data_IF_086113178574
#
_entry.id   IF_086113178574
#
_cell.length_a   1.000
_cell.length_b   1.000
_cell.length_c   1.000
_cell.angle_alpha   90.00
_cell.angle_beta   90.00
_cell.angle_gamma   90.00
#
_symmetry.space_group_name_H-M   'P 1'
#
loop_
_entity.id
_entity.type
_entity.pdbx_description
1 polymer ?
#
# COMPACT_ATOMS: atom_id res chain seq x y z
N UNK A 1 7.63 -8.32 -17.26
CA UNK A 1 8.32 -7.18 -16.26
C UNK A 1 8.17 -7.89 -15.22
N UNK A 2 8.75 -6.75 -14.44
CA UNK A 2 9.91 -7.34 -13.41
C UNK A 2 8.63 -6.25 -11.94
N UNK A 3 8.21 -5.13 -12.24
CA UNK A 3 7.28 -4.52 -11.91
C UNK A 3 6.07 -4.44 -12.29
N UNK A 4 4.57 -4.44 -11.37
CA UNK A 4 3.17 -4.34 -12.26
C UNK A 4 2.94 -4.01 -11.20
N UNK A 5 1.79 -2.88 -11.54
CA UNK A 5 0.85 -1.85 -10.98
C UNK A 5 -0.54 -2.10 -11.70
N UNK A 6 -1.30 -2.69 -10.64
CA UNK A 6 -2.98 -3.03 -11.50
C UNK A 6 -3.75 -1.87 -10.83
N UNK A 7 -4.46 -1.88 -11.63
CA UNK A 7 -5.41 -0.72 -11.28
C UNK A 7 -6.79 -1.66 -11.20
N UNK A 8 -7.94 -0.89 -10.42
CA UNK A 8 -9.37 -1.62 -10.72
C UNK A 8 -10.50 -0.42 -10.82
N UNK A 9 -11.24 -1.36 -11.62
CA UNK A 9 -12.39 -0.23 -12.39
C UNK A 9 -12.98 0.37 -11.28
N UNK A 10 -13.77 -0.72 -10.14
CA UNK A 10 -14.34 -0.20 -8.93
C UNK A 10 -14.35 0.57 -8.10
N UNK A 11 -12.89 0.86 -7.62
CA UNK A 11 -12.30 1.98 -7.06
C UNK A 11 -12.31 3.28 -7.65
N UNK A 12 -11.97 3.55 -9.12
CA UNK A 12 -12.05 4.58 -10.07
C UNK A 12 -13.49 4.36 -10.07
N UNK A 13 -14.54 4.27 -10.11
CA UNK A 13 -16.26 4.58 -10.25
C UNK A 13 -16.44 4.99 -9.43
N UNK A 14 -16.03 4.44 -7.71
CA UNK A 14 -16.38 4.98 -6.60
C UNK A 14 -15.51 6.43 -6.25
N UNK A 15 -14.67 6.87 -7.51
CA UNK A 15 -13.90 8.15 -7.29
C UNK A 15 -12.75 8.21 -6.55
N UNK A 16 -12.04 6.81 -5.77
CA UNK A 16 -11.10 7.00 -4.79
C UNK A 16 -9.95 7.19 -5.70
N UNK A 17 -9.08 7.54 -5.65
CA UNK A 17 -8.09 7.62 -6.23
C UNK A 17 -6.54 7.83 -5.11
N UNK A 18 -5.38 6.72 -5.70
CA UNK A 18 -5.29 6.45 -6.73
C UNK A 18 -6.13 5.18 -6.68
N UNK A 19 -6.41 4.52 -7.68
CA UNK A 19 -7.16 3.38 -7.75
C UNK A 19 -6.46 1.88 -8.41
N UNK A 20 -5.44 2.09 -7.48
CA UNK A 20 -4.50 1.32 -7.39
C UNK A 20 -4.93 0.23 -6.52
N UNK A 21 -4.50 -1.52 -7.07
CA UNK A 21 -4.86 -2.89 -6.46
C UNK A 21 -3.85 -3.09 -5.72
N UNK A 22 -3.78 -2.90 -4.31
CA UNK A 22 -2.00 -3.05 -3.90
C UNK A 22 -1.98 -4.83 -3.59
N UNK A 23 -3.02 -5.57 -3.29
CA UNK A 23 -2.77 -6.67 -2.81
C UNK A 23 -2.16 -7.53 -4.75
N UNK A 24 -2.94 -7.10 -5.73
CA UNK A 24 -2.17 -7.60 -6.99
C UNK A 24 -0.80 -6.89 -7.43
N UNK A 25 -0.44 -5.63 -6.89
CA UNK A 25 0.63 -4.95 -7.28
C UNK A 25 2.26 -5.17 -6.67
N UNK A 26 3.12 -5.31 -7.23
CA UNK A 26 4.17 -5.87 -6.79
C UNK A 26 5.71 -5.55 -7.57
N UNK A 27 6.69 -5.86 -7.20
CA UNK A 27 8.06 -5.58 -8.01
C UNK A 27 8.90 -6.60 -7.51
N UNK A 28 9.45 -7.79 -8.25
CA UNK A 28 10.36 -8.59 -7.84
C UNK A 28 11.46 -7.95 -7.24
N UNK A 29 12.41 -8.52 -6.59
CA UNK A 29 13.70 -8.35 -5.84
C UNK A 29 13.45 -7.14 -4.97
N UNK A 30 12.99 -6.41 -4.55
CA UNK A 30 12.33 -5.51 -4.12
C UNK A 30 13.09 -4.95 -2.77
N UNK A 31 13.92 -6.48 -2.36
CA UNK A 31 15.23 -6.09 -1.07
C UNK A 31 16.67 -5.41 -1.37
N UNK A 32 16.25 -5.27 -2.85
CA UNK A 32 17.42 -4.57 -4.02
C UNK A 32 16.93 -3.05 -3.96
N UNK A 33 16.24 -2.40 -3.98
CA UNK A 33 15.24 -1.06 -4.11
C UNK A 33 14.79 -0.48 -2.51
N UNK A 34 14.81 -1.55 -1.50
CA UNK A 34 14.33 -1.06 -0.27
C UNK A 34 15.17 -1.08 1.15
N UNK A 35 15.40 -0.40 2.14
CA UNK A 35 16.14 -0.91 2.59
C UNK A 35 15.49 -1.55 3.94
N UNK A 36 16.40 -2.75 4.52
CA UNK A 36 16.00 -3.89 4.94
C UNK A 36 14.75 -3.35 6.11
N UNK A 37 14.71 -2.62 6.62
CA UNK A 37 14.07 -2.00 7.83
C UNK A 37 12.14 -1.53 7.02
N UNK A 38 12.49 -1.07 5.90
CA UNK A 38 11.14 -0.47 5.48
C UNK A 38 10.60 -1.67 4.75
N UNK A 39 11.53 -2.48 4.18
CA UNK A 39 10.80 -3.61 3.61
C UNK A 39 9.75 -4.66 4.70
N UNK A 40 10.80 -4.65 5.93
CA UNK A 40 9.88 -4.83 6.80
C UNK A 40 8.52 -3.98 7.34
N UNK A 41 8.75 -3.23 7.15
CA UNK A 41 6.92 -2.59 7.28
C UNK A 41 6.30 -2.67 6.12
N UNK A 42 6.91 -2.22 5.35
CA UNK A 42 5.66 -3.29 3.88
C UNK A 42 5.35 -4.57 3.92
N UNK A 43 5.93 -5.69 4.11
CA UNK A 43 5.29 -6.29 4.49
C UNK A 43 4.45 -6.73 5.14
N UNK A 44 4.50 -5.82 6.94
CA UNK A 44 3.36 -6.05 8.09
C UNK A 44 2.53 -5.12 6.81
N UNK A 45 2.28 -4.40 6.57
CA UNK A 45 1.11 -3.55 6.18
C UNK A 45 0.34 -4.34 5.09
N UNK A 46 1.20 -4.96 4.02
CA UNK A 46 0.93 -5.60 2.67
C UNK A 46 -0.33 -6.76 3.67
N UNK A 47 0.43 -7.30 4.83
CA UNK A 47 -0.55 -8.79 5.35
C UNK A 47 -1.51 -8.40 6.44
N UNK A 48 -1.87 -7.08 6.85
CA UNK A 48 -2.86 -6.25 7.30
C UNK A 48 -3.78 -5.31 6.36
N UNK A 49 -3.31 -5.59 5.00
CA UNK A 49 -4.63 -5.11 4.25
C UNK A 49 -4.95 -6.01 3.13
N UNK A 50 -4.09 -7.60 3.13
CA UNK A 50 -4.92 -8.79 2.28
C UNK A 50 -6.08 -9.55 2.79
N UNK A 51 -6.29 -9.16 4.07
CA UNK A 51 -7.66 -9.89 4.50
C UNK A 51 -8.79 -8.96 3.83
N UNK A 52 -8.55 -7.72 3.58
CA UNK A 52 -9.37 -6.16 3.19
C UNK A 52 -9.72 -6.78 1.91
N UNK A 53 -11.00 -6.27 1.23
CA UNK A 53 -11.31 -6.16 0.04
C UNK A 53 -10.78 -4.59 -0.83
N UNK A 54 -10.42 -4.99 -2.01
CA UNK A 54 -9.54 -4.20 -2.54
C UNK A 54 -10.08 -2.46 -2.17
N UNK A 55 -11.34 -2.20 -2.10
CA UNK A 55 -11.93 -0.84 -1.78
C UNK A 55 -11.40 -0.47 -0.69
N UNK A 56 -11.98 -1.47 0.48
CA UNK A 56 -11.71 -0.80 2.23
C UNK A 56 -9.94 -0.82 1.96
N UNK A 57 -9.13 -1.87 1.40
CA UNK A 57 -7.41 -1.42 1.88
C UNK A 57 -7.39 -0.03 1.16
N UNK A 58 -7.61 0.24 0.14
CA UNK A 58 -7.30 1.52 -0.40
C UNK A 58 -7.38 2.75 0.15
N UNK A 59 -8.82 2.65 0.82
CA UNK A 59 -9.45 3.65 1.68
C UNK A 59 -8.82 4.33 2.73
N UNK A 60 -8.69 2.52 3.36
CA UNK A 60 -7.85 2.71 4.69
C UNK A 60 -6.50 3.41 4.86
N UNK A 61 -5.81 2.70 3.78
CA UNK A 61 -4.23 3.31 3.50
C UNK A 61 -4.31 4.49 3.47
N UNK A 62 -5.31 5.59 2.44
CA UNK A 62 -5.54 6.80 2.51
C UNK A 62 -5.96 7.30 3.26
N UNK A 63 -6.70 7.13 4.57
CA UNK A 63 -7.02 7.52 5.72
C UNK A 63 -5.96 7.62 6.26
N UNK A 64 -5.36 6.68 7.02
CA UNK A 64 -3.91 6.98 7.57
C UNK A 64 -3.19 7.59 6.71
N UNK A 65 -2.76 7.65 5.64
CA UNK A 65 -1.84 8.47 4.81
C UNK A 65 -2.18 10.44 5.02
N UNK A 66 -3.30 10.45 5.05
CA UNK A 66 -3.72 11.94 5.04
C UNK A 66 -3.18 12.44 6.50
N UNK A 67 -3.69 11.75 7.89
CA UNK A 67 -2.78 12.09 8.83
C UNK A 67 -1.04 12.38 9.09
N UNK A 68 -0.86 11.67 7.78
CA UNK A 68 0.84 11.78 8.07
C UNK A 68 1.06 12.82 6.86
N UNK A 69 2.24 13.97 6.97
CA UNK A 69 3.29 13.91 5.57
C UNK A 69 4.05 13.77 5.32
N UNK A 70 4.44 12.49 5.06
CA UNK A 70 5.51 11.51 4.67
C UNK A 70 5.53 9.84 4.99
N UNK A 71 5.89 8.98 3.72
CA UNK A 71 6.02 7.75 4.47
C UNK A 71 6.62 7.24 5.35
N UNK A 72 7.87 8.48 5.67
CA UNK A 72 8.75 7.67 7.10
C UNK A 72 7.53 7.98 8.48
N UNK A 73 6.97 8.77 8.24
CA UNK A 73 5.99 9.05 9.78
C UNK A 73 4.48 8.23 9.53
N UNK A 74 4.53 8.37 8.42
CA UNK A 74 3.01 6.58 8.28
C UNK A 74 3.30 5.75 8.61
N UNK A 75 5.00 4.86 8.38
CA UNK A 75 5.30 3.86 8.95
C UNK A 75 5.53 3.54 10.37
N UNK A 76 6.05 4.99 11.31
CA UNK A 76 6.45 5.04 12.59
C UNK A 76 5.00 5.27 13.07
N UNK A 77 3.97 5.74 12.60
CA UNK A 77 2.14 5.94 13.19
C UNK A 77 2.00 4.17 13.27
N UNK A 78 2.20 3.55 12.47
CA UNK A 78 1.63 2.15 12.58
C UNK A 78 2.47 1.04 13.50
N UNK A 79 3.70 1.65 13.92
CA UNK A 79 4.48 1.33 15.03
C UNK A 79 3.19 1.09 16.56
N UNK A 80 2.58 2.18 16.69
CA UNK A 80 2.10 2.96 17.64
C UNK A 80 0.71 1.63 18.33
#
# INVERSE_FOLDING_TARGET
GNSEIHLDRRISEKRVFPAVNINRSGTRKEELITDQGELAKMWILRKLLHPMDELAAIEFLLDKMKDTKSNGDFFEAMKR
#
